data_IF_589997218250
#
_entry.id   IF_589997218250
#
_cell.length_a   1.000
_cell.length_b   1.000
_cell.length_c   1.000
_cell.angle_alpha   90.00
_cell.angle_beta   90.00
_cell.angle_gamma   90.00
#
_symmetry.space_group_name_H-M   'P 1'
#
loop_
_entity.id
_entity.type
_entity.pdbx_description
1 polymer ?
#
# COMPACT_ATOMS: atom_id res chain seq x y z
N UNK A 1 8.18 4.02 24.51
CA UNK A 1 9.13 3.91 23.14
C UNK A 1 9.29 2.35 23.75
N UNK A 2 9.63 1.23 23.20
CA UNK A 2 10.37 0.28 23.25
C UNK A 2 10.97 -0.01 21.86
N UNK A 3 12.48 -0.44 22.56
CA UNK A 3 13.73 -0.46 21.47
C UNK A 3 14.12 -1.74 21.83
N UNK A 4 14.39 -2.44 20.73
CA UNK A 4 15.12 -3.71 20.92
C UNK A 4 16.52 -4.06 19.78
N UNK A 5 17.67 -4.73 19.92
CA UNK A 5 18.41 -5.01 18.82
C UNK A 5 17.84 -7.19 18.54
N UNK A 6 18.44 -7.34 17.54
CA UNK A 6 18.60 -8.38 17.50
C UNK A 6 19.87 -8.83 16.86
N UNK A 7 20.52 -10.29 17.10
CA UNK A 7 21.58 -10.72 16.54
C UNK A 7 21.36 -12.30 15.60
N UNK A 8 22.36 -12.57 14.88
CA UNK A 8 22.04 -13.88 13.77
C UNK A 8 23.23 -14.46 14.66
N UNK A 9 23.12 -15.86 15.12
CA UNK A 9 23.55 -16.66 15.32
C UNK A 9 24.06 -18.18 14.21
N UNK A 10 24.98 -17.58 13.60
CA UNK A 10 24.91 -18.36 12.47
C UNK A 10 25.51 -19.98 12.69
N UNK A 11 25.62 -20.63 14.00
CA UNK A 11 26.31 -21.52 14.99
C UNK A 11 25.03 -22.40 14.91
N UNK A 12 24.00 -21.70 15.60
CA UNK A 12 22.91 -22.23 15.94
C UNK A 12 21.25 -21.95 14.94
N UNK A 13 21.89 -21.20 13.83
CA UNK A 13 20.89 -20.82 13.24
C UNK A 13 19.75 -20.06 13.55
N UNK A 14 20.07 -19.23 14.74
CA UNK A 14 18.52 -18.48 15.47
C UNK A 14 18.71 -16.72 15.82
N UNK A 15 17.67 -16.72 16.15
CA UNK A 15 17.76 -14.93 16.45
C UNK A 15 18.23 -14.65 18.29
N UNK A 16 18.89 -14.06 18.55
CA UNK A 16 19.58 -13.26 19.84
C UNK A 16 18.49 -11.96 19.77
N UNK A 17 17.89 -11.85 20.73
CA UNK A 17 17.03 -10.72 20.87
C UNK A 17 17.77 -10.11 22.02
N UNK A 18 18.37 -8.74 22.24
CA UNK A 18 18.02 -7.69 23.41
C UNK A 18 17.27 -7.10 23.06
N UNK A 19 16.49 -6.67 24.40
CA UNK A 19 15.19 -5.64 24.56
C UNK A 19 15.75 -4.90 25.50
N UNK A 20 15.35 -3.18 24.98
CA UNK A 20 15.89 -1.77 25.94
C UNK A 20 16.74 -1.59 25.00
N UNK A 21 17.63 -1.65 24.47
CA UNK A 21 18.76 -1.37 23.61
C UNK A 21 18.54 -1.33 22.05
N UNK A 22 19.60 0.04 21.87
CA UNK A 22 20.08 -0.05 20.43
C UNK A 22 21.14 0.04 20.18
N UNK A 23 22.03 -1.12 19.98
CA UNK A 23 23.18 -1.32 19.71
C UNK A 23 23.43 -1.49 18.02
N UNK A 24 24.34 -0.60 17.94
CA UNK A 24 24.62 -0.45 16.40
C UNK A 24 25.53 -1.78 15.40
N UNK A 25 25.93 -2.42 16.62
CA UNK A 25 26.27 -3.69 15.85
C UNK A 25 25.66 -4.59 15.56
N UNK A 26 24.53 -4.84 16.04
CA UNK A 26 23.43 -5.79 15.40
C UNK A 26 23.63 -5.99 14.09
N UNK A 27 22.19 -7.40 14.05
CA UNK A 27 22.34 -7.40 12.67
C UNK A 27 21.32 -6.41 12.07
N UNK A 28 20.11 -6.43 13.14
CA UNK A 28 18.93 -5.54 13.07
C UNK A 28 18.99 -4.35 14.30
N UNK A 29 18.41 -3.61 14.53
CA UNK A 29 18.04 -2.47 15.48
C UNK A 29 16.96 -1.90 14.84
N UNK A 30 16.09 -1.02 16.23
CA UNK A 30 15.20 -0.20 16.02
C UNK A 30 13.91 -0.41 17.08
N UNK A 31 13.26 0.63 16.85
CA UNK A 31 12.03 0.94 18.02
C UNK A 31 10.75 1.20 17.51
N UNK A 32 9.39 0.54 18.31
CA UNK A 32 8.31 1.52 18.24
C UNK A 32 8.29 2.54 19.22
N UNK A 33 7.64 3.82 18.81
CA UNK A 33 7.28 4.45 19.62
C UNK A 33 5.50 4.76 19.29
N UNK A 34 5.32 3.80 20.55
CA UNK A 34 3.50 3.51 20.78
C UNK A 34 3.14 5.37 21.00
N UNK A 35 2.78 6.06 20.13
CA UNK A 35 2.01 7.55 20.09
C UNK A 35 0.37 7.45 19.29
N UNK A 36 -0.20 6.00 19.12
CA UNK A 36 -1.01 5.72 18.54
C UNK A 36 -2.45 7.10 19.49
N UNK A 37 -2.63 6.69 20.62
CA UNK A 37 -3.41 7.17 21.62
C UNK A 37 -3.47 9.03 21.73
N UNK A 38 -2.04 9.58 21.29
CA UNK A 38 -1.55 10.71 21.15
C UNK A 38 -2.09 11.46 19.83
N UNK A 39 -1.66 11.19 19.08
CA UNK A 39 -1.08 11.70 17.48
C UNK A 39 -2.28 11.04 16.40
N UNK A 40 -2.67 9.76 16.56
CA UNK A 40 -3.29 8.77 15.89
C UNK A 40 -2.00 8.03 15.43
N UNK A 41 -1.10 8.45 15.15
CA UNK A 41 0.14 7.71 14.94
C UNK A 41 1.14 6.92 15.37
N UNK A 42 1.44 5.49 16.07
CA UNK A 42 3.08 4.74 16.25
C UNK A 42 3.72 5.13 15.26
N UNK A 43 5.11 5.40 15.92
CA UNK A 43 6.12 5.38 14.54
C UNK A 43 7.08 4.15 14.96
N UNK A 44 7.50 3.15 13.81
CA UNK A 44 7.94 2.42 13.80
C UNK A 44 9.77 2.60 12.84
N UNK A 45 10.78 2.53 14.06
CA UNK A 45 12.09 3.10 12.87
C UNK A 45 12.96 1.40 12.80
N UNK A 46 12.93 1.07 11.77
CA UNK A 46 13.71 0.14 11.63
C UNK A 46 15.35 -0.04 10.94
N UNK A 47 16.68 -0.58 11.64
CA UNK A 47 17.75 -0.94 10.56
C UNK A 47 18.11 -1.88 10.31
N UNK A 48 18.80 -2.12 9.48
CA UNK A 48 18.92 -3.37 9.32
C UNK A 48 20.39 -3.66 8.27
N UNK A 49 21.36 -4.71 8.26
CA UNK A 49 22.99 -4.79 7.72
C UNK A 49 23.74 -3.73 8.12
N UNK A 50 23.67 -3.03 8.92
CA UNK A 50 24.62 -2.51 9.43
C UNK A 50 25.70 -2.55 10.29
N UNK A 51 25.26 -3.92 11.25
CA UNK A 51 26.36 -4.59 11.73
C UNK A 51 27.64 -4.99 11.66
N UNK A 52 28.85 -5.17 12.03
CA UNK A 52 29.83 -5.28 12.34
C UNK A 52 30.60 -6.90 11.45
N UNK A 53 29.42 -7.96 11.71
CA UNK A 53 29.20 -8.67 10.65
C UNK A 53 28.37 -8.38 9.49
N UNK A 54 28.91 -8.57 8.47
CA UNK A 54 27.70 -8.21 6.65
C UNK A 54 27.25 -9.71 6.98
N UNK A 55 26.41 -9.67 7.32
CA UNK A 55 25.17 -10.86 7.06
C UNK A 55 24.62 -11.20 5.34
N UNK A 56 24.46 -12.32 4.86
CA UNK A 56 23.64 -12.27 4.00
C UNK A 56 22.24 -11.75 3.81
N UNK A 57 21.57 -10.53 2.73
CA UNK A 57 20.71 -9.55 2.63
C UNK A 57 19.56 -10.77 3.09
N UNK A 58 19.60 -12.21 2.50
CA UNK A 58 18.36 -12.84 3.01
C UNK A 58 18.44 -13.09 4.03
N UNK A 59 18.98 -12.99 5.51
CA UNK A 59 19.35 -13.03 6.81
C UNK A 59 19.31 -11.36 7.04
N UNK A 60 19.80 -10.41 6.28
CA UNK A 60 18.82 -8.82 7.14
C UNK A 60 17.47 -8.76 6.88
N UNK A 61 17.19 -9.14 5.56
CA UNK A 61 15.62 -8.88 6.04
C UNK A 61 14.91 -9.80 6.62
N UNK A 62 15.14 -11.23 7.17
CA UNK A 62 14.93 -11.76 8.17
C UNK A 62 14.93 -11.48 9.45
N UNK A 63 16.12 -10.80 9.95
CA UNK A 63 16.27 -9.94 11.21
C UNK A 63 15.43 -9.05 11.00
N UNK A 64 15.08 -8.47 9.82
CA UNK A 64 14.18 -7.31 9.97
C UNK A 64 12.94 -7.26 10.35
N UNK A 65 12.18 -7.81 9.79
CA UNK A 65 11.11 -8.87 9.76
C UNK A 65 10.94 -9.34 11.24
N UNK A 66 11.99 -9.83 12.18
CA UNK A 66 12.06 -10.35 13.37
C UNK A 66 11.46 -8.98 14.03
N UNK A 67 12.50 -8.49 13.63
CA UNK A 67 12.62 -7.39 14.86
C UNK A 67 11.14 -6.78 15.06
N UNK A 68 10.73 -6.24 13.48
CA UNK A 68 9.60 -5.30 13.71
C UNK A 68 8.53 -6.65 14.11
N UNK A 69 8.32 -7.96 13.84
CA UNK A 69 7.09 -8.91 14.49
C UNK A 69 7.14 -8.75 16.14
N UNK A 70 8.42 -8.56 16.53
CA UNK A 70 8.53 -8.49 18.10
C UNK A 70 7.78 -7.06 18.39
N UNK A 71 8.64 -5.84 18.26
CA UNK A 71 8.18 -4.98 18.76
C UNK A 71 6.61 -4.11 18.28
N UNK A 72 5.96 -4.56 17.12
CA UNK A 72 4.48 -4.80 17.04
C UNK A 72 3.43 -5.71 17.43
N UNK A 73 4.09 -7.20 17.81
CA UNK A 73 3.47 -7.94 18.08
C UNK A 73 2.02 -7.49 18.83
N UNK A 74 1.84 -6.99 19.88
CA UNK A 74 0.41 -6.58 20.46
C UNK A 74 -0.47 -6.15 19.99
N UNK A 75 0.16 -5.25 18.65
CA UNK A 75 -0.93 -3.86 17.99
C UNK A 75 -1.26 -4.73 16.58
N UNK A 76 0.11 -5.75 16.01
CA UNK A 76 -0.59 -6.66 15.01
C UNK A 76 -1.90 -7.75 15.39
N UNK A 77 -1.53 -8.50 16.57
CA UNK A 77 -2.35 -9.61 17.22
C UNK A 77 -4.27 -8.56 17.02
N UNK A 78 -3.96 -7.23 17.87
CA UNK A 78 -5.59 -6.21 17.91
C UNK A 78 -5.38 -6.20 16.51
N UNK A 79 -4.80 -5.57 15.55
CA UNK A 79 -4.94 -5.34 14.52
C UNK A 79 -5.83 -6.62 13.62
N UNK A 80 -5.21 -8.06 13.56
CA UNK A 80 -6.02 -8.81 13.01
C UNK A 80 -7.42 -9.28 13.24
N UNK A 81 -7.24 -9.25 14.78
CA UNK A 81 -8.95 -9.41 15.11
C UNK A 81 -9.38 -8.15 14.60
N UNK A 82 -9.49 -7.43 14.39
CA UNK A 82 -9.99 -5.75 13.92
C UNK A 82 -10.50 -6.74 12.44
N UNK A 83 -9.24 -6.71 11.53
CA UNK A 83 -9.62 -6.56 9.95
C UNK A 83 -9.80 -8.07 9.73
N UNK A 84 -9.89 -9.10 10.02
CA UNK A 84 -10.20 -10.50 9.49
C UNK A 84 -11.78 -10.26 9.80
N UNK A 85 -12.46 -10.05 10.46
CA UNK A 85 -13.83 -10.16 10.66
C UNK A 85 -14.65 -9.11 9.04
N UNK A 86 -13.54 -8.00 8.46
CA UNK A 86 -14.51 -7.33 7.86
C UNK A 86 -14.15 -8.00 6.53
N UNK A 87 -12.87 -8.75 6.32
CA UNK A 87 -12.89 -9.50 4.77
C UNK A 87 -13.61 -10.96 5.23
N UNK A 88 -13.30 -11.91 5.88
CA UNK A 88 -13.57 -13.18 5.93
C UNK A 88 -14.93 -13.17 7.04
N UNK A 89 -16.02 -12.94 6.55
CA UNK A 89 -17.04 -13.02 7.30
C UNK A 89 -18.19 -14.31 7.13
N UNK A 90 -18.29 -15.19 5.82
CA UNK A 90 -18.50 -16.56 5.64
C UNK A 90 -17.99 -17.43 5.59
N UNK A 91 -17.77 -18.32 6.39
CA UNK A 91 -16.81 -19.67 6.90
C UNK A 91 -16.44 -19.84 5.71
N UNK A 92 -17.60 -20.02 4.31
CA UNK A 92 -17.03 -20.58 3.28
C UNK A 92 -16.02 -20.02 2.37
N UNK A 93 -15.70 -18.74 2.82
CA UNK A 93 -14.81 -17.79 1.91
C UNK A 93 -13.43 -18.48 2.53
N UNK A 94 -13.38 -18.89 3.69
CA UNK A 94 -12.01 -19.47 4.62
C UNK A 94 -11.33 -20.51 3.66
N UNK A 95 -11.97 -21.42 3.04
CA UNK A 95 -11.24 -22.54 2.56
C UNK A 95 -10.37 -22.10 1.04
N UNK A 96 -11.45 -21.40 0.84
CA UNK A 96 -10.73 -21.23 -0.64
C UNK A 96 -9.46 -20.36 -0.98
N UNK A 97 -9.80 -19.05 0.68
CA UNK A 97 -8.96 -18.10 -0.20
C UNK A 97 -7.45 -19.06 0.98
N UNK A 98 -7.71 -19.82 2.09
CA UNK A 98 -6.20 -20.41 2.51
C UNK A 98 -5.46 -20.93 1.57
N UNK A 99 -6.56 -21.85 0.19
CA UNK A 99 -6.12 -22.74 -0.23
C UNK A 99 -5.24 -21.96 -1.62
N UNK A 100 -5.80 -20.55 -1.87
CA UNK A 100 -5.46 -20.01 -2.66
C UNK A 100 -4.31 -19.46 -2.19
N UNK A 101 -3.68 -18.87 -1.18
CA UNK A 101 -2.81 -18.47 -0.39
C UNK A 101 -1.72 -19.31 -0.08
N UNK A 102 -2.04 -20.63 0.29
CA UNK A 102 -0.80 -21.49 0.13
C UNK A 102 -0.51 -22.16 -1.46
N UNK A 103 -1.05 -21.99 -2.66
CA UNK A 103 -0.36 -21.98 -3.14
C UNK A 103 0.89 -21.03 -4.18
N UNK A 104 -0.13 -19.84 -3.68
CA UNK A 104 0.72 -18.34 -3.78
C UNK A 104 1.62 -18.82 -3.64
N UNK A 105 2.49 -18.79 -2.26
CA UNK A 105 3.11 -18.72 -1.41
C UNK A 105 4.13 -20.05 -1.76
N UNK A 106 3.88 -21.25 -2.55
CA UNK A 106 4.38 -22.08 -2.38
C UNK A 106 5.10 -21.95 -4.06
N UNK A 107 4.09 -21.51 -4.73
CA UNK A 107 4.88 -20.95 -6.00
C UNK A 107 5.76 -20.20 -5.90
N UNK A 108 5.59 -19.09 -4.99
CA UNK A 108 6.64 -18.00 -4.74
C UNK A 108 7.74 -18.47 -4.49
N UNK A 109 7.51 -19.20 -3.53
CA UNK A 109 8.93 -19.82 -3.08
C UNK A 109 9.72 -20.94 -3.92
N UNK A 110 9.19 -21.48 -5.05
CA UNK A 110 9.91 -22.39 -6.01
C UNK A 110 10.34 -21.64 -7.13
N UNK A 111 9.49 -20.47 -7.43
CA UNK A 111 10.28 -19.91 -8.28
C UNK A 111 11.59 -18.60 -7.79
N UNK A 112 11.29 -18.83 -6.35
CA UNK A 112 13.10 -17.85 -5.84
C UNK A 112 13.79 -18.97 -5.78
N UNK A 113 13.72 -20.64 -5.67
CA UNK A 113 14.35 -21.31 -5.50
C UNK A 113 15.39 -21.30 -6.71
N UNK A 114 14.60 -21.48 -8.03
CA UNK A 114 14.54 -21.26 -9.66
C UNK A 114 15.59 -20.48 -10.25
N UNK A 115 15.11 -19.34 -9.80
CA UNK A 115 15.26 -18.03 -10.66
C UNK A 115 16.36 -16.97 -9.96
N UNK A 116 16.64 -17.93 -8.25
CA UNK A 116 17.06 -16.23 -7.56
C UNK A 116 18.71 -15.89 -8.41
N UNK A 117 19.42 -17.03 -8.85
CA UNK A 117 20.61 -16.75 -9.19
C UNK A 117 20.89 -15.38 -10.86
N UNK A 118 19.42 -15.91 -11.42
CA UNK A 118 19.59 -15.37 -13.09
C UNK A 118 19.06 -14.34 -13.10
N UNK A 119 17.36 -14.02 -12.27
CA UNK A 119 16.70 -12.88 -12.28
C UNK A 119 17.00 -11.76 -10.99
N UNK A 120 17.00 -11.09 -10.42
CA UNK A 120 16.80 -10.13 -9.69
C UNK A 120 15.64 -9.49 -8.73
N UNK A 121 14.65 -9.90 -9.93
CA UNK A 121 13.14 -9.89 -9.35
C UNK A 121 12.79 -10.36 -8.34
N UNK A 122 13.76 -12.37 -8.94
CA UNK A 122 13.02 -13.23 -8.15
C UNK A 122 14.41 -13.50 -6.82
N UNK A 123 15.53 -12.87 -6.98
CA UNK A 123 16.41 -12.65 -5.78
C UNK A 123 15.69 -11.29 -4.90
N UNK A 124 15.09 -10.77 -5.05
CA UNK A 124 14.28 -9.44 -4.46
C UNK A 124 13.34 -10.32 -3.41
N UNK A 125 12.67 -11.22 -4.44
CA UNK A 125 11.35 -11.96 -4.39
C UNK A 125 11.89 -12.92 -2.61
N UNK A 126 13.09 -13.29 -2.97
CA UNK A 126 13.79 -13.99 -1.68
C UNK A 126 14.01 -13.21 -0.26
N UNK A 127 14.06 -12.03 -0.88
CA UNK A 127 14.40 -10.93 0.60
C UNK A 127 12.72 -10.72 1.32
N UNK A 128 12.06 -10.49 0.45
CA UNK A 128 10.89 -10.31 0.96
C UNK A 128 10.04 -11.59 1.34
N UNK A 129 10.37 -12.46 1.08
CA UNK A 129 10.18 -13.81 1.76
C UNK A 129 10.04 -13.88 3.34
N UNK A 130 11.69 -13.76 3.28
CA UNK A 130 12.81 -13.94 4.12
C UNK A 130 12.51 -13.22 5.25
N UNK A 131 11.78 -11.73 5.07
CA UNK A 131 11.09 -10.34 5.93
C UNK A 131 9.79 -11.10 6.49
N UNK A 132 9.08 -11.83 5.69
CA UNK A 132 7.90 -12.59 6.31
C UNK A 132 7.62 -13.55 7.08
N UNK A 133 8.85 -14.13 7.08
CA UNK A 133 8.74 -15.57 7.83
C UNK A 133 9.69 -15.02 8.78
N UNK A 134 10.51 -13.75 8.97
CA UNK A 134 11.08 -13.25 9.85
C UNK A 134 9.54 -12.35 11.05
N UNK A 135 8.93 -11.80 10.35
CA UNK A 135 7.75 -11.11 10.98
C UNK A 135 6.87 -12.22 11.81
N UNK A 136 6.91 -13.47 10.97
CA UNK A 136 6.01 -14.35 11.96
C UNK A 136 6.87 -15.08 13.37
N UNK A 137 8.04 -15.36 12.63
CA UNK A 137 9.41 -15.41 14.10
C UNK A 137 9.31 -15.05 15.12
N UNK A 138 9.16 -13.43 14.89
CA UNK A 138 9.38 -12.60 15.92
C UNK A 138 8.36 -12.30 16.32
N UNK A 139 7.01 -12.31 16.03
CA UNK A 139 5.89 -11.92 16.35
C UNK A 139 5.16 -13.56 17.66
N UNK A 140 5.32 -14.81 16.85
CA UNK A 140 5.31 -15.90 17.77
C UNK A 140 6.91 -15.46 18.93
N UNK A 141 8.00 -15.26 18.92
CA UNK A 141 8.80 -15.35 19.91
C UNK A 141 8.40 -14.28 21.14
N UNK A 142 7.45 -13.01 20.88
CA UNK A 142 6.65 -12.10 21.89
C UNK A 142 5.92 -12.69 22.35
N UNK A 143 4.95 -13.59 21.66
CA UNK A 143 3.50 -14.21 21.89
C UNK A 143 3.87 -15.16 23.02
N UNK A 144 5.13 -16.17 22.58
CA UNK A 144 5.44 -17.43 23.97
C UNK A 144 6.54 -16.95 24.79
N UNK A 145 6.73 -15.44 24.52
CA UNK A 145 6.98 -14.62 26.15
C UNK A 145 6.24 -14.27 27.19
N UNK A 146 4.83 -13.72 26.10
CA UNK A 146 3.52 -13.61 27.17
C UNK A 146 3.03 -14.25 27.70
N UNK A 147 3.31 -15.65 27.79
CA UNK A 147 2.26 -16.98 27.46
C UNK A 147 0.86 -16.82 26.43
N UNK A 148 0.94 -16.20 24.97
CA UNK A 148 -0.01 -16.22 24.11
C UNK A 148 0.11 -17.00 23.04
N UNK A 149 -1.04 -16.82 22.73
CA UNK A 149 -0.84 -18.25 21.26
C UNK A 149 -0.10 -17.16 20.21
N UNK A 150 0.51 -17.66 19.24
CA UNK A 150 1.30 -16.89 18.33
C UNK A 150 0.42 -16.38 17.06
N UNK A 151 0.66 -15.44 16.38
CA UNK A 151 -0.27 -15.46 14.93
C UNK A 151 0.20 -16.75 14.10
N UNK A 152 -0.67 -17.28 13.19
CA UNK A 152 -0.71 -18.05 12.61
C UNK A 152 0.18 -17.95 11.13
N UNK A 153 0.38 -18.55 10.43
CA UNK A 153 1.35 -18.13 8.96
C UNK A 153 0.05 -17.27 8.06
N UNK A 154 -1.36 -17.94 8.11
CA UNK A 154 -1.88 -17.71 7.56
C UNK A 154 -2.57 -15.92 8.00
N UNK A 155 -2.56 -15.97 8.91
CA UNK A 155 -2.89 -14.71 9.88
C UNK A 155 -1.82 -13.24 9.72
N UNK A 156 -0.58 -13.93 9.30
CA UNK A 156 0.44 -12.87 8.64
C UNK A 156 0.30 -12.47 7.51
N UNK A 157 0.11 -13.70 6.74
CA UNK A 157 -0.45 -13.42 5.16
C UNK A 157 -1.41 -12.79 4.88
N UNK A 158 -2.57 -13.04 5.82
CA UNK A 158 -3.88 -12.08 5.65
C UNK A 158 -3.76 -10.53 5.76
N UNK A 159 -2.71 -10.75 6.65
CA UNK A 159 -2.47 -8.73 6.83
C UNK A 159 -1.29 -8.03 5.97
N UNK A 160 -0.37 -9.07 5.34
CA UNK A 160 -0.28 -8.46 4.01
C UNK A 160 -1.07 -8.21 2.75
N UNK A 161 -1.84 -9.35 2.72
CA UNK A 161 -2.74 -8.93 1.68
C UNK A 161 -4.18 -8.95 1.42
N UNK A 162 -4.32 -8.01 2.32
CA UNK A 162 -5.90 -6.92 2.81
C UNK A 162 -6.29 -6.25 1.63
N UNK A 163 -5.23 -5.75 0.83
CA UNK A 163 -5.50 -5.43 -0.52
C UNK A 163 -6.06 -6.14 -1.73
N UNK A 164 -5.20 -7.49 -1.53
CA UNK A 164 -5.57 -8.49 -2.48
C UNK A 164 -6.66 -9.20 -2.46
N UNK A 165 -6.88 -8.89 -1.15
CA UNK A 165 -7.88 -9.57 -0.53
C UNK A 165 -9.34 -9.19 -1.40
N UNK A 166 -9.26 -7.71 -1.49
CA UNK A 166 -10.51 -7.36 -1.95
C UNK A 166 -11.00 -8.10 -2.86
N UNK A 167 -10.33 -8.04 -4.24
CA UNK A 167 -10.53 -8.61 -5.99
C UNK A 167 -10.36 -10.21 -5.50
N UNK A 168 -9.36 -10.56 -4.91
CA UNK A 168 -9.53 -12.26 -4.84
C UNK A 168 -10.60 -12.98 -3.93
N UNK A 169 -11.33 -12.29 -2.96
CA UNK A 169 -12.24 -12.83 -2.54
C UNK A 169 -13.53 -13.23 -3.30
N UNK A 170 -13.90 -12.13 -4.12
CA UNK A 170 -15.27 -12.01 -4.89
C UNK A 170 -14.66 -12.78 -6.46
N UNK A 171 -13.03 -13.14 -6.48
CA UNK A 171 -12.78 -13.90 -7.69
C UNK A 171 -12.97 -15.39 -7.63
N UNK A 172 -12.35 -15.56 -6.04
CA UNK A 172 -12.61 -17.17 -5.52
C UNK A 172 -14.22 -17.80 -5.57
N UNK A 173 -15.19 -16.42 -4.68
CA UNK A 173 -16.21 -16.91 -4.42
C UNK A 173 -17.58 -16.01 -5.23
N UNK A 174 -17.75 -16.65 -5.75
CA UNK A 174 -18.63 -15.86 -6.70
C UNK A 174 -20.08 -15.54 -6.09
N UNK A 175 -20.53 -14.04 -6.22
CA UNK A 175 -22.02 -14.08 -5.73
C UNK A 175 -21.36 -13.83 -3.83
N UNK A 176 -20.73 -13.99 -3.42
CA UNK A 176 -20.48 -13.49 -1.82
C UNK A 176 -20.55 -11.72 -1.99
N UNK A 177 -21.35 -11.32 -0.57
CA UNK A 177 -21.53 -9.67 -0.65
C UNK A 177 -19.76 -9.40 -0.88
N UNK A 178 -19.67 -8.13 -1.57
CA UNK A 178 -18.41 -7.92 -1.48
C UNK A 178 -18.21 -7.78 -0.24
N UNK A 179 -16.53 -7.80 0.16
CA UNK A 179 -16.00 -8.18 1.60
C UNK A 179 -16.11 -7.24 2.92
N UNK A 180 -16.27 -5.78 1.93
CA UNK A 180 -16.70 -4.20 2.65
C UNK A 180 -18.37 -4.08 2.07
N UNK A 181 -18.99 -4.72 2.72
CA UNK A 181 -20.56 -4.67 3.05
C UNK A 181 -20.86 -2.92 3.14
N UNK A 182 -21.81 -2.98 2.34
CA UNK A 182 -22.69 -1.59 2.27
C UNK A 182 -21.66 -0.12 1.49
N UNK A 183 -21.05 -0.74 0.55
CA UNK A 183 -20.73 0.58 -0.16
C UNK A 183 -21.21 -0.26 -1.83
N UNK A 184 -22.86 0.24 -1.39
CA UNK A 184 -24.21 0.33 -2.29
C UNK A 184 -23.50 0.94 -3.70
N UNK A 185 -23.66 -0.01 -4.56
CA UNK A 185 -23.00 1.11 -6.13
C UNK A 185 -24.13 2.43 -5.90
N UNK A 186 -23.31 3.54 -6.16
CA UNK A 186 -21.66 3.80 -6.95
C UNK A 186 -20.91 3.64 -5.38
N UNK A 187 -20.10 2.58 -5.22
CA UNK A 187 -19.44 2.31 -3.82
C UNK A 187 -18.30 3.69 -4.18
N UNK A 188 -18.11 4.84 -4.00
CA UNK A 188 -16.92 5.36 -3.90
C UNK A 188 -15.44 4.92 -3.14
N UNK A 189 -14.79 4.55 -4.00
CA UNK A 189 -13.67 3.82 -3.57
C UNK A 189 -12.65 4.27 -2.88
N UNK A 190 -11.39 3.81 -2.42
CA UNK A 190 -10.64 3.65 -1.45
C UNK A 190 -10.25 4.75 -1.32
N UNK A 191 -9.98 5.90 -1.67
CA UNK A 191 -8.60 6.85 -1.64
C UNK A 191 -8.82 8.31 -2.28
N UNK A 192 -8.24 9.23 -2.02
CA UNK A 192 -7.77 10.48 -3.03
C UNK A 192 -6.62 10.94 -3.07
N UNK A 193 -6.15 10.98 -4.18
CA UNK A 193 -4.71 11.81 -4.13
C UNK A 193 -4.61 13.29 -4.98
N UNK A 194 -3.61 14.24 -4.72
CA UNK A 194 -3.23 14.99 -5.35
C UNK A 194 -1.75 15.30 -5.24
N UNK A 195 -1.30 15.18 -6.35
CA UNK A 195 0.07 15.83 -6.48
C UNK A 195 -0.01 17.66 -7.02
N UNK A 196 0.49 18.45 -6.57
CA UNK A 196 0.35 19.47 -7.14
C UNK A 196 1.67 20.39 -7.04
N UNK A 197 1.95 20.95 -8.48
CA UNK A 197 3.17 21.70 -8.81
C UNK A 197 2.85 23.42 -8.67
N UNK A 198 3.76 24.01 -7.87
CA UNK A 198 3.30 25.41 -7.98
C UNK A 198 3.11 26.21 -8.77
N UNK A 199 2.55 27.18 -8.93
CA UNK A 199 2.68 27.76 -10.24
C UNK A 199 4.13 28.64 -11.12
N UNK A 200 4.97 28.83 -10.10
CA UNK A 200 6.17 29.29 -10.53
C UNK A 200 7.16 28.44 -10.54
N UNK A 201 6.86 26.89 -10.37
CA UNK A 201 7.48 25.23 -9.78
C UNK A 201 8.64 25.66 -8.43
N UNK A 202 8.27 26.57 -7.51
CA UNK A 202 8.46 27.00 -6.26
C UNK A 202 8.50 25.64 -5.67
N UNK A 203 7.52 24.39 -5.96
CA UNK A 203 7.48 23.63 -5.10
C UNK A 203 6.53 22.49 -5.85
N UNK A 204 6.80 21.21 -5.46
CA UNK A 204 6.17 19.87 -5.43
C UNK A 204 5.50 19.19 -4.20
N UNK A 205 4.00 19.34 -4.06
CA UNK A 205 3.23 19.16 -3.37
C UNK A 205 2.60 17.70 -3.33
N UNK A 206 2.87 16.41 -2.54
CA UNK A 206 2.63 15.58 -2.71
C UNK A 206 1.59 14.54 -1.45
N UNK A 207 0.42 14.55 -2.34
CA UNK A 207 -0.59 13.85 -0.92
C UNK A 207 -1.17 13.04 -1.20
N UNK A 208 -1.85 12.25 -0.23
CA UNK A 208 -2.94 11.00 -0.48
C UNK A 208 -3.77 11.03 0.95
N UNK A 209 -5.11 10.71 0.68
CA UNK A 209 -5.91 10.91 2.11
C UNK A 209 -6.43 8.76 1.59
N UNK A 210 -6.08 8.17 2.86
CA UNK A 210 -6.51 7.07 2.97
C UNK A 210 -7.88 6.87 3.24
N UNK A 211 -9.34 6.21 2.06
CA UNK A 211 -10.62 5.44 2.83
C UNK A 211 -10.40 4.37 3.25
N UNK A 212 -11.24 3.77 4.00
CA UNK A 212 -11.50 2.62 4.02
C UNK A 212 -12.54 1.95 5.78
N UNK A 213 -12.10 0.68 6.01
CA UNK A 213 -13.06 0.63 7.35
C UNK A 213 -12.47 1.38 8.49
N UNK A 214 -13.21 1.98 9.42
CA UNK A 214 -12.43 2.47 10.36
C UNK A 214 -11.87 1.82 11.39
N UNK A 215 -12.34 0.52 11.02
CA UNK A 215 -11.48 -0.76 12.10
C UNK A 215 -10.23 -1.26 11.89
N UNK A 216 -9.63 -0.23 10.53
CA UNK A 216 -8.18 -0.61 9.93
C UNK A 216 -7.59 0.44 10.69
N UNK A 217 -7.95 1.88 11.44
CA UNK A 217 -7.60 3.07 11.95
C UNK A 217 -6.01 2.94 13.12
N UNK A 218 -5.63 1.08 13.46
CA UNK A 218 -4.55 1.03 14.08
C UNK A 218 -3.13 1.59 13.30
N UNK A 219 -2.79 2.63 13.14
CA UNK A 219 -1.92 3.11 12.43
C UNK A 219 -0.45 2.77 13.15
N UNK A 220 0.71 2.71 12.12
CA UNK A 220 1.94 2.76 12.37
C UNK A 220 2.39 3.50 11.14
N UNK A 221 3.01 4.95 10.90
CA UNK A 221 3.94 5.51 10.53
C UNK A 221 5.20 4.70 10.38
N UNK A 222 5.85 4.05 9.28
CA UNK A 222 7.05 3.31 9.11
C UNK A 222 8.58 4.00 8.20
N UNK A 223 9.65 3.60 9.07
CA UNK A 223 10.97 4.08 8.31
C UNK A 223 12.00 2.92 8.70
N UNK A 224 11.89 2.33 7.00
CA UNK A 224 13.05 1.43 7.35
C UNK A 224 14.54 1.91 6.64
N UNK A 225 15.47 1.20 6.98
CA UNK A 225 16.59 1.77 6.62
C UNK A 225 17.45 0.15 6.78
N UNK A 226 17.93 -0.45 5.08
CA UNK A 226 18.27 -1.65 4.77
C UNK A 226 19.67 -1.13 4.10
N UNK A 227 20.67 -1.85 4.82
CA UNK A 227 22.13 -1.57 4.17
C UNK A 227 21.69 -2.92 3.53
N UNK A 228 22.25 -2.99 1.78
CA UNK A 228 21.96 -4.27 1.18
C UNK A 228 23.14 -4.23 -0.17
N UNK A 229 24.05 -5.46 0.03
CA UNK A 229 24.93 -5.70 -0.84
C UNK A 229 24.61 -6.03 -2.22
N UNK A 230 23.59 -6.51 -2.46
CA UNK A 230 22.83 -6.85 -3.91
C UNK A 230 22.97 -5.85 -4.82
N UNK A 231 23.82 -5.78 -6.30
CA UNK A 231 24.15 -4.83 -6.72
C UNK A 231 23.10 -4.31 -7.83
N UNK A 232 21.69 -4.88 -7.62
CA UNK A 232 20.39 -4.37 -8.36
C UNK A 232 19.68 -3.43 -8.10
N UNK A 233 20.18 -3.35 -6.52
CA UNK A 233 18.88 -3.06 -5.03
C UNK A 233 19.08 -1.23 -5.44
N UNK A 234 18.10 -0.83 -5.83
CA UNK A 234 17.96 0.70 -6.22
C UNK A 234 17.65 1.22 -4.61
N UNK A 235 17.27 0.56 -3.49
CA UNK A 235 17.01 0.98 -2.77
C UNK A 235 16.22 0.29 -1.41
N UNK A 236 17.27 0.11 -0.18
CA UNK A 236 17.10 -0.28 1.34
C UNK A 236 15.96 0.62 1.94
N UNK A 237 15.91 1.86 1.37
CA UNK A 237 15.57 3.04 2.65
C UNK A 237 13.73 3.19 2.14
N UNK A 238 13.37 3.41 2.99
CA UNK A 238 11.85 3.57 2.50
C UNK A 238 11.20 4.26 4.33
N UNK A 239 10.33 5.15 3.69
CA UNK A 239 9.34 6.12 4.43
C UNK A 239 7.90 5.84 4.48
N UNK A 240 7.08 5.20 4.92
CA UNK A 240 5.68 5.40 4.25
C UNK A 240 4.26 4.84 5.43
N UNK A 241 3.20 5.63 5.49
CA UNK A 241 2.10 4.88 6.21
C UNK A 241 1.58 3.46 6.08
N UNK A 242 1.73 3.02 7.33
CA UNK A 242 1.47 1.57 7.60
C UNK A 242 0.58 1.38 8.67
N UNK A 243 0.14 -0.07 8.91
CA UNK A 243 -0.14 -1.13 9.64
C UNK A 243 0.81 -1.93 10.73
N UNK A 244 -0.10 -2.15 11.65
CA UNK A 244 0.85 -3.11 12.46
C UNK A 244 0.96 -4.50 11.69
N UNK A 245 2.04 -5.47 11.10
CA UNK A 245 2.46 -6.42 10.89
C UNK A 245 2.01 -6.22 9.08
N UNK A 246 1.79 -5.27 9.12
CA UNK A 246 1.48 -4.88 6.77
C UNK A 246 3.35 -4.85 6.18
N UNK A 247 3.66 -5.26 6.02
CA UNK A 247 4.95 -5.16 5.16
C UNK A 247 5.05 -4.57 3.99
N UNK A 248 3.77 -3.37 3.84
CA UNK A 248 3.37 -2.54 3.19
C UNK A 248 2.87 -1.79 3.40
N UNK A 249 2.72 -0.47 2.56
CA UNK A 249 1.44 0.57 3.11
C UNK A 249 -0.29 0.67 3.23
N UNK A 250 -0.47 -0.16 2.33
CA UNK A 250 -1.99 -0.25 1.38
C UNK A 250 -2.56 1.04 1.11
N UNK A 251 -2.05 2.16 1.64
CA UNK A 251 -2.94 2.98 2.19
C UNK A 251 -2.59 3.53 0.47
N UNK A 252 -1.95 4.00 -0.82
CA UNK A 252 -0.52 3.39 -0.27
C UNK A 252 0.15 4.95 -0.43
N UNK A 253 1.28 4.88 -0.04
CA UNK A 253 1.84 6.72 0.68
C UNK A 253 3.53 6.15 0.26
N UNK A 254 4.43 6.23 0.21
CA UNK A 254 5.40 5.88 0.23
C UNK A 254 6.94 7.10 -0.24
N UNK A 255 7.79 7.79 0.45
CA UNK A 255 8.92 8.16 0.18
C UNK A 255 9.91 7.28 -0.13
N UNK A 256 10.97 6.92 -0.99
CA UNK A 256 11.76 6.05 -1.56
C UNK A 256 13.11 6.77 -1.74
N UNK A 257 14.35 6.22 -0.63
CA UNK A 257 15.38 6.94 -0.78
C UNK A 257 16.52 6.38 -2.46
N UNK A 258 15.61 5.66 -3.15
CA UNK A 258 15.97 6.26 -4.34
C UNK A 258 15.40 7.54 -5.43
N UNK A 259 14.72 8.22 -4.49
CA UNK A 259 14.25 9.54 -5.30
C UNK A 259 12.88 9.45 -5.51
N UNK A 260 12.13 8.47 -5.24
CA UNK A 260 11.12 8.26 -5.99
C UNK A 260 10.00 8.71 -4.76
N UNK A 261 8.72 8.98 -5.38
CA UNK A 261 7.89 9.05 -4.38
C UNK A 261 6.38 8.77 -5.53
N UNK A 262 5.70 7.46 -4.45
CA UNK A 262 4.80 6.82 -4.45
C UNK A 262 3.22 6.72 -3.65
N UNK A 263 2.55 7.24 -4.71
CA UNK A 263 0.93 7.02 -4.06
C UNK A 263 0.17 6.04 -5.20
N UNK A 264 -1.35 5.64 -4.36
CA UNK A 264 -2.04 5.19 -5.42
C UNK A 264 -3.42 5.49 -5.01
N UNK A 265 -4.35 5.29 -5.83
CA UNK A 265 -5.91 4.81 -5.59
C UNK A 265 -6.38 3.85 -5.84
N UNK A 266 -7.24 3.02 -5.50
CA UNK A 266 -7.91 1.74 -6.26
C UNK A 266 -8.94 2.03 -7.00
N UNK A 267 -8.96 1.18 -8.25
CA UNK A 267 -10.24 1.23 -9.11
C UNK A 267 -10.81 -0.08 -9.43
N UNK A 268 -12.16 -0.35 -9.71
CA UNK A 268 -12.98 -0.84 -9.05
C UNK A 268 -12.47 -1.74 -10.50
N UNK A 269 -13.15 -3.28 -10.39
CA UNK A 269 -13.20 -4.09 -12.00
C UNK A 269 -14.82 -4.66 -11.71
N UNK A 270 -15.46 -4.08 -12.40
CA UNK A 270 -17.01 -4.29 -12.28
C UNK A 270 -17.07 -5.70 -13.77
N UNK A 271 -16.11 -5.38 -14.50
CA UNK A 271 -16.00 -6.99 -15.63
C UNK A 271 -15.56 -7.79 -15.19
N UNK A 272 -16.59 -8.63 -14.48
CA UNK A 272 -16.07 -9.55 -13.36
C UNK A 272 -15.68 -11.15 -14.45
N UNK A 273 -15.64 -10.86 -15.30
CA UNK A 273 -15.13 -12.39 -16.79
C UNK A 273 -13.33 -12.30 -16.47
N UNK A 274 -13.02 -10.73 -16.09
CA UNK A 274 -11.67 -10.36 -15.93
C UNK A 274 -11.11 -11.56 -15.06
N UNK A 275 -12.12 -11.77 -13.83
CA UNK A 275 -11.26 -12.69 -12.75
C UNK A 275 -11.00 -14.34 -12.94
N UNK A 276 -11.45 -14.27 -13.96
CA UNK A 276 -11.20 -15.83 -14.47
C UNK A 276 -9.23 -15.86 -14.65
N UNK A 277 -8.42 -14.45 -15.04
CA UNK A 277 -7.12 -14.32 -15.35
C UNK A 277 -6.63 -14.79 -13.63
N UNK A 278 -7.47 -14.52 -13.00
CA UNK A 278 -6.43 -15.12 -11.43
C UNK A 278 -6.34 -15.87 -11.04
N UNK A 279 -5.04 -15.58 -11.13
CA UNK A 279 -4.13 -17.34 -10.52
C UNK A 279 -3.28 -17.20 -9.37
N UNK A 280 -2.64 -18.46 -8.52
CA UNK A 280 -2.09 -18.65 -7.59
C UNK A 280 -0.30 -18.35 -8.19
N UNK A 281 -0.58 -18.54 -9.56
CA UNK A 281 1.05 -18.77 -9.79
C UNK A 281 1.04 -16.90 -10.95
N UNK A 282 1.23 -16.34 -9.53
CA UNK A 282 1.17 -14.51 -9.47
C UNK A 282 2.37 -13.76 -8.59
N UNK A 283 2.26 -13.13 -8.53
CA UNK A 283 2.51 -12.11 -7.37
C UNK A 283 1.94 -11.44 -7.04
N UNK A 284 1.14 -11.28 -5.59
CA UNK A 284 0.29 -10.53 -5.37
C UNK A 284 0.53 -9.19 -5.28
N UNK A 285 -0.25 -8.25 -5.34
CA UNK A 285 0.20 -6.37 -5.61
C UNK A 285 1.23 -6.23 -4.45
N UNK A 286 0.46 -6.10 -3.64
CA UNK A 286 1.82 -5.78 -2.41
C UNK A 286 3.29 -6.38 -2.55
N UNK A 287 3.59 -7.44 -3.13
CA UNK A 287 4.79 -8.12 -3.06
C UNK A 287 5.26 -7.35 -4.22
N UNK A 288 4.69 -7.15 -5.29
CA UNK A 288 4.98 -6.19 -6.31
C UNK A 288 5.45 -4.96 -6.57
N UNK A 289 4.62 -4.10 -5.79
CA UNK A 289 4.90 -3.03 -4.96
C UNK A 289 6.15 -3.03 -4.42
N UNK A 290 6.45 -3.61 -3.74
CA UNK A 290 7.69 -3.83 -2.99
C UNK A 290 8.66 -4.58 -3.70
N UNK A 291 8.36 -5.44 -4.75
CA UNK A 291 9.48 -5.15 -5.36
C UNK A 291 9.98 -4.03 -6.55
N UNK A 292 9.02 -3.53 -6.83
CA UNK A 292 9.05 -2.02 -7.83
C UNK A 292 10.05 -0.96 -7.06
N UNK A 293 9.89 -1.08 -6.02
CA UNK A 293 10.34 -0.28 -4.53
C UNK A 293 11.98 -0.68 -4.87
N UNK A 294 12.40 -1.96 -4.34
CA UNK A 294 13.86 -2.21 -4.26
C UNK A 294 14.55 -1.86 -5.52
N UNK A 295 13.73 -2.32 -6.72
CA UNK A 295 14.59 -2.13 -8.05
C UNK A 295 14.49 -1.27 -8.93
N UNK A 296 13.81 -0.20 -9.25
CA UNK A 296 13.26 1.06 -9.76
C UNK A 296 14.31 2.05 -9.19
N UNK A 297 15.02 2.90 -10.41
CA UNK A 297 15.34 4.31 -9.93
C UNK A 297 13.98 5.37 -10.84
N UNK A 298 13.35 4.86 -11.49
CA UNK A 298 12.51 5.72 -12.46
C UNK A 298 11.27 5.07 -12.66
N UNK A 299 10.13 6.51 -12.80
CA UNK A 299 8.59 5.38 -12.75
C UNK A 299 8.66 4.66 -13.91
N UNK A 300 9.01 4.33 -14.92
CA UNK A 300 9.59 3.58 -16.09
C UNK A 300 9.85 2.13 -15.74
N UNK A 301 10.90 2.37 -14.95
CA UNK A 301 11.28 0.84 -14.19
C UNK A 301 10.77 0.44 -13.18
N UNK A 302 9.67 0.87 -12.61
CA UNK A 302 8.84 1.29 -11.23
C UNK A 302 7.16 0.24 -12.11
N UNK A 303 7.23 1.14 -13.18
CA UNK A 303 6.13 0.67 -14.17
C UNK A 303 6.46 -1.23 -14.79
N UNK A 304 7.68 -1.08 -15.06
CA UNK A 304 8.05 -2.30 -15.60
C UNK A 304 7.74 -3.47 -15.11
N UNK A 305 8.82 -3.12 -13.16
CA UNK A 305 9.23 -4.48 -12.71
C UNK A 305 7.58 -4.73 -12.16
N UNK A 306 6.86 -3.64 -11.71
CA UNK A 306 5.46 -4.03 -11.45
C UNK A 306 4.49 -4.89 -11.96
N UNK A 307 4.24 -4.53 -13.27
CA UNK A 307 4.11 -5.08 -14.53
C UNK A 307 3.97 -7.21 -13.93
N UNK A 308 5.30 -7.39 -14.23
CA UNK A 308 5.78 -8.35 -13.97
C UNK A 308 4.97 -9.71 -12.68
N UNK A 309 4.61 -10.42 -13.24
CA UNK A 309 3.55 -11.50 -12.93
C UNK A 309 2.38 -10.96 -12.45
N UNK A 310 1.91 -9.83 -12.88
CA UNK A 310 0.45 -9.51 -12.19
C UNK A 310 -0.24 -10.56 -11.67
N UNK A 311 -0.86 -10.16 -10.94
CA UNK A 311 -2.17 -10.97 -10.11
C UNK A 311 -3.79 -10.94 -10.32
N UNK A 312 -3.76 -9.30 -11.08
CA UNK A 312 -5.34 -8.83 -11.73
C UNK A 312 -5.74 -8.80 -10.11
N UNK A 313 -4.95 -8.49 -8.79
CA UNK A 313 -5.58 -8.38 -7.46
C UNK A 313 -4.98 -6.60 -6.95
N UNK A 314 -6.12 -6.43 -6.61
CA UNK A 314 -5.62 -4.91 -5.37
C UNK A 314 -5.55 -4.09 -6.52
N UNK A 315 -6.59 -3.55 -7.81
CA UNK A 315 -6.02 -3.13 -9.03
C UNK A 315 -6.64 -1.64 -8.22
N UNK A 316 -5.43 -0.45 -9.37
CA UNK A 316 -5.14 0.38 -8.56
C UNK A 316 -4.60 1.08 -9.65
N UNK A 317 -4.77 2.76 -9.76
CA UNK A 317 -3.87 4.01 -10.40
C UNK A 317 -2.18 4.07 -9.65
N UNK A 318 -1.65 3.78 -9.88
CA UNK A 318 -0.31 4.22 -8.98
C UNK A 318 0.22 5.59 -9.85
N UNK A 319 0.56 6.21 -9.13
CA UNK A 319 1.35 7.47 -9.23
C UNK A 319 3.27 7.78 -8.74
N UNK A 320 4.00 7.25 -9.79
CA UNK A 320 5.12 7.27 -9.19
C UNK A 320 5.76 9.22 -10.23
N UNK A 321 5.87 9.90 -8.74
CA UNK A 321 6.82 10.71 -8.78
C UNK A 321 8.76 10.98 -8.60
N UNK A 322 9.18 11.31 -9.92
CA UNK A 322 10.58 10.89 -9.52
C UNK A 322 11.23 12.78 -9.49
N UNK A 323 11.46 12.73 -8.07
CA UNK A 323 12.15 14.03 -7.74
C UNK A 323 13.62 14.56 -8.19
N UNK A 324 14.05 13.50 -9.17
CA UNK A 324 15.27 13.91 -9.59
C UNK A 324 15.25 14.71 -10.84
N UNK A 325 13.94 14.16 -11.64
CA UNK A 325 13.45 14.98 -12.79
C UNK A 325 12.68 16.20 -12.21
N UNK A 326 12.10 17.28 -11.41
CA UNK A 326 12.24 17.97 -10.68
C UNK A 326 13.08 19.11 -10.40
N UNK A 327 13.08 19.98 -11.03
CA UNK A 327 14.19 21.43 -10.89
C UNK A 327 13.20 22.69 -10.34
N UNK A 328 13.45 22.65 -8.79
CA UNK A 328 12.34 23.61 -8.71
C UNK A 328 12.93 24.99 -9.41
N UNK A 329 12.12 26.23 -9.28
CA UNK A 329 12.01 27.17 -9.94
C UNK A 329 12.50 27.65 -11.79
N UNK A 330 12.75 26.19 -12.26
CA UNK A 330 13.05 25.81 -13.38
C UNK A 330 12.39 25.39 -14.64
N UNK A 331 12.46 23.98 -14.36
CA UNK A 331 11.58 23.04 -15.17
C UNK A 331 11.34 21.38 -14.56
N UNK A 332 10.68 20.84 -15.10
CA UNK A 332 9.97 19.64 -15.16
C UNK A 332 10.64 18.91 -16.26
N UNK A 333 11.27 17.86 -15.93
CA UNK A 333 11.54 16.73 -17.30
C UNK A 333 10.55 16.03 -17.12
N UNK A 334 10.60 15.11 -18.81
CA UNK A 334 9.92 14.28 -19.46
C UNK A 334 10.32 12.84 -18.16
N UNK A 335 9.44 12.11 -17.65
CA UNK A 335 9.77 10.73 -16.55
C UNK A 335 9.14 11.54 -15.30
N UNK A 336 9.01 13.03 -14.79
CA UNK A 336 8.77 13.48 -13.50
C UNK A 336 7.75 12.89 -12.79
N UNK A 337 6.47 12.52 -13.76
CA UNK A 337 5.44 11.51 -13.10
C UNK A 337 4.73 10.39 -13.97
N UNK A 338 4.98 8.93 -13.96
CA UNK A 338 4.49 8.42 -14.37
C UNK A 338 3.55 7.78 -13.84
N UNK A 339 2.34 7.74 -14.55
CA UNK A 339 1.13 7.04 -14.25
C UNK A 339 1.05 5.54 -14.48
N UNK A 340 0.94 4.20 -13.76
CA UNK A 340 0.42 3.57 -13.41
C UNK A 340 -0.72 2.48 -13.35
N UNK A 341 -1.80 1.73 -13.83
CA UNK A 341 -2.86 0.92 -13.87
C UNK A 341 -3.49 0.07 -14.17
N UNK A 342 -3.52 -1.05 -13.39
CA UNK A 342 -3.38 -2.49 -13.41
C UNK A 342 -5.14 -2.54 -13.40
N UNK A 343 -5.53 -3.79 -14.52
CA UNK A 343 -6.63 -5.01 -13.99
C UNK A 343 -6.04 -6.62 -13.94
N UNK A 344 -6.97 -7.03 -13.79
CA UNK A 344 -6.29 -8.61 -14.54
C UNK A 344 -6.09 -8.73 -15.76
N UNK A 345 -5.17 -9.07 -16.18
CA UNK A 345 -4.52 -9.27 -17.28
C UNK A 345 -3.60 -8.54 -18.14
N UNK A 346 -3.81 -7.11 -17.38
CA UNK A 346 -2.92 -6.05 -18.04
C UNK A 346 -2.53 -4.79 -16.98
N UNK A 347 -1.65 -4.21 -17.50
CA UNK A 347 -0.78 -3.07 -16.80
C UNK A 347 -0.63 -2.04 -18.18
N UNK A 348 -1.32 -0.78 -18.00
CA UNK A 348 -0.68 0.08 -18.42
C UNK A 348 -0.23 1.53 -17.74
N UNK A 349 0.91 1.90 -18.54
CA UNK A 349 1.50 2.63 -17.90
C UNK A 349 2.08 3.89 -19.02
N UNK A 350 1.46 5.44 -18.22
CA UNK A 350 2.26 6.40 -19.37
C UNK A 350 3.16 7.87 -18.53
N UNK A 351 3.56 8.25 -19.45
CA UNK A 351 4.26 9.57 -18.93
C UNK A 351 3.27 10.50 -18.92
N UNK A 352 3.17 11.25 -17.74
CA UNK A 352 1.97 12.47 -17.36
C UNK A 352 2.70 13.53 -16.95
N UNK A 353 3.96 14.15 -17.13
CA UNK A 353 4.40 14.66 -17.03
C UNK A 353 4.15 16.19 -17.02
N UNK A 354 3.56 16.13 -18.46
CA UNK A 354 3.06 17.21 -19.34
C UNK A 354 1.68 17.87 -18.43
N UNK A 355 0.87 17.16 -18.14
CA UNK A 355 0.13 17.51 -17.00
C UNK A 355 0.57 17.88 -15.99
N UNK A 356 1.48 17.51 -15.29
CA UNK A 356 1.81 17.98 -14.09
C UNK A 356 2.33 19.06 -14.13
N UNK A 357 2.85 19.56 -15.50
CA UNK A 357 3.63 21.23 -15.85
C UNK A 357 2.34 21.82 -15.72
N UNK A 358 1.51 21.19 -15.72
CA UNK A 358 -0.20 22.52 -16.19
C UNK A 358 -0.53 23.03 -14.90
N UNK A 359 0.38 22.15 -13.41
CA UNK A 359 -0.24 22.55 -12.08
C UNK A 359 -0.94 20.94 -11.20
N UNK A 360 -1.26 20.38 -11.88
CA UNK A 360 -1.74 19.10 -10.99
C UNK A 360 -1.99 17.90 -11.47
N UNK A 361 -1.73 16.94 -10.54
CA UNK A 361 -2.32 15.57 -11.22
C UNK A 361 -3.46 14.50 -9.82
N UNK A 362 -4.87 14.60 -10.25
CA UNK A 362 -5.86 14.31 -9.03
C UNK A 362 -5.80 12.76 -9.47
N UNK A 363 -6.03 11.84 -8.50
CA UNK A 363 -6.75 11.01 -8.30
C UNK A 363 -7.65 10.33 -7.28
N UNK A 364 -8.53 9.67 -8.00
CA UNK A 364 -9.88 9.51 -7.15
C UNK A 364 -10.87 8.09 -7.46
N UNK A 365 -9.78 7.04 -7.64
CA UNK A 365 -10.71 5.90 -8.16
C UNK A 365 -11.61 5.41 -9.24
N UNK A 366 -11.17 6.31 -10.48
CA UNK A 366 -11.63 6.05 -11.50
C UNK A 366 -10.39 5.70 -12.60
N UNK A 367 -10.13 4.85 -13.53
CA UNK A 367 -9.39 4.63 -14.29
C UNK A 367 -8.89 5.86 -15.54
N UNK A 368 -7.85 6.22 -15.62
CA UNK A 368 -7.30 7.50 -16.68
C UNK A 368 -7.13 6.70 -17.87
N UNK A 369 -5.96 5.83 -18.10
CA UNK A 369 -6.24 5.44 -19.18
C UNK A 369 -7.49 4.45 -19.82
N UNK A 370 -7.94 5.13 -21.36
CA UNK A 370 -9.19 4.94 -21.63
C UNK A 370 -9.29 3.21 -22.06
N UNK A 371 -8.15 2.12 -21.89
CA UNK A 371 -8.13 0.87 -22.22
C UNK A 371 -8.63 0.52 -20.59
N UNK A 372 -7.81 0.63 -19.79
CA UNK A 372 -8.14 0.27 -18.71
C UNK A 372 -9.44 0.67 -18.33
N UNK A 373 -10.10 1.98 -18.56
CA UNK A 373 -11.09 2.25 -18.35
C UNK A 373 -12.56 1.44 -19.14
N UNK A 374 -12.26 1.45 -20.10
CA UNK A 374 -13.17 1.05 -20.89
C UNK A 374 -13.15 -1.27 -20.41
N UNK A 375 -12.31 -1.69 -20.33
CA UNK A 375 -11.93 -3.31 -20.14
C UNK A 375 -12.79 -3.20 -18.88
N UNK A 376 -12.30 -2.65 -17.68
CA UNK A 376 -12.98 -2.78 -16.26
C UNK A 376 -14.38 -2.54 -16.05
N UNK A 377 -15.09 -2.40 -17.09
CA UNK A 377 -16.44 -2.00 -17.08
C UNK A 377 -16.82 -0.48 -16.62
N UNK A 378 -16.41 0.26 -16.76
CA UNK A 378 -16.64 2.01 -16.11
C UNK A 378 -17.96 2.35 -17.06
N UNK A 379 -17.31 2.50 -18.72
CA UNK A 379 -18.41 3.00 -19.49
C UNK A 379 -20.01 2.48 -19.26
N UNK A 380 -19.84 0.81 -18.87
CA UNK A 380 -21.54 0.14 -18.39
C UNK A 380 -22.03 1.37 -16.99
N UNK A 381 -21.10 1.33 -16.38
CA UNK A 381 -21.61 1.86 -14.76
C UNK A 381 -21.79 3.48 -15.40
N UNK A 382 -21.25 3.63 -16.16
CA UNK A 382 -21.34 5.04 -16.45
C UNK A 382 -23.01 5.75 -16.81
N UNK A 383 -22.98 4.52 -17.91
CA UNK A 383 -24.76 4.68 -18.96
C UNK A 383 -25.68 4.35 -17.59
N UNK A 384 -25.76 3.36 -16.69
CA UNK A 384 -26.20 2.68 -15.66
C UNK A 384 -26.32 4.08 -14.34
N UNK A 385 -25.48 4.57 -13.77
CA UNK A 385 -25.32 5.28 -12.74
C UNK A 385 -25.35 6.63 -12.82
N UNK A 386 -24.68 7.32 -14.23
CA UNK A 386 -24.06 8.20 -14.52
C UNK A 386 -22.94 8.96 -14.06
N UNK A 387 -22.69 10.21 -13.88
CA UNK A 387 -21.39 10.47 -13.63
C UNK A 387 -20.12 10.45 -12.28
N UNK A 388 -21.51 9.66 -11.58
CA UNK A 388 -20.23 9.18 -10.57
C UNK A 388 -18.85 7.93 -10.97
N UNK A 389 -19.45 7.66 -12.00
CA UNK A 389 -18.00 6.83 -12.85
C UNK A 389 -17.69 7.33 -13.54
N UNK A 390 -18.05 8.30 -14.09
CA UNK A 390 -17.03 9.41 -15.02
C UNK A 390 -15.83 9.98 -14.94
N UNK A 391 -14.87 9.31 -15.41
CA UNK A 391 -13.52 10.07 -15.20
C UNK A 391 -13.39 11.49 -14.89
N UNK A 392 -14.14 12.46 -15.61
CA UNK A 392 -14.48 13.80 -15.55
C UNK A 392 -14.90 14.48 -14.88
N UNK A 393 -16.03 13.86 -14.29
CA UNK A 393 -17.48 14.41 -14.13
C UNK A 393 -17.80 14.19 -12.79
N UNK A 394 -17.14 12.70 -11.88
CA UNK A 394 -17.32 12.57 -10.89
C UNK A 394 -17.31 13.15 -9.67
N UNK A 395 -18.22 13.05 -8.74
CA UNK A 395 -17.92 14.25 -7.90
C UNK A 395 -16.50 14.85 -7.47
N UNK A 396 -15.51 14.10 -6.98
CA UNK A 396 -13.92 14.20 -6.42
C UNK A 396 -13.36 14.90 -7.45
N UNK A 397 -13.29 14.66 -9.20
CA UNK A 397 -12.95 15.05 -10.08
C UNK A 397 -13.28 16.68 -10.29
N UNK A 398 -14.76 17.07 -9.81
CA UNK A 398 -14.73 18.50 -10.00
C UNK A 398 -14.62 19.40 -9.09
N UNK A 399 -14.90 18.58 -7.84
CA UNK A 399 -14.19 19.57 -6.71
C UNK A 399 -12.81 19.86 -6.46
N UNK A 400 -11.67 18.69 -7.10
CA UNK A 400 -10.72 18.83 -7.51
C UNK A 400 -10.22 19.66 -8.73
N UNK A 401 -11.00 19.80 -9.76
CA UNK A 401 -10.51 20.59 -10.97
C UNK A 401 -11.32 22.30 -10.26
N UNK A 402 -12.00 22.24 -9.39
CA UNK A 402 -12.22 23.84 -9.07
C UNK A 402 -11.18 24.24 -7.84
N UNK A 403 -10.92 23.42 -6.82
CA UNK A 403 -10.52 23.94 -5.86
C UNK A 403 -8.88 23.95 -5.96
N UNK A 404 -8.96 22.95 -6.57
CA UNK A 404 -6.63 22.62 -6.93
C UNK A 404 -5.81 23.57 -6.73
N UNK A 405 -6.23 25.32 -7.30
CA UNK A 405 -5.63 26.57 -7.60
C UNK A 405 -5.42 26.65 -6.53
N UNK A 406 -6.20 26.80 -5.23
CA UNK A 406 -6.19 27.22 -3.73
C UNK A 406 -5.15 26.72 -2.97
N UNK A 407 -4.42 25.69 -3.63
CA UNK A 407 -3.07 25.11 -2.92
C UNK A 407 -2.27 25.94 -3.20
N UNK A 408 -1.79 26.75 -2.74
CA UNK A 408 -0.30 27.78 -2.61
C UNK A 408 0.72 26.88 -1.68
N UNK A 409 0.63 25.89 -0.23
CA UNK A 409 1.47 25.56 -0.11
C UNK A 409 1.04 24.53 1.05
N UNK A 410 1.62 23.83 2.57
CA UNK A 410 1.61 22.11 2.92
C UNK A 410 0.33 22.46 3.85
N UNK A 411 -0.30 23.70 4.29
CA UNK A 411 -1.70 23.66 5.20
C UNK A 411 -2.96 24.01 4.19
N UNK A 412 -2.90 24.47 3.04
CA UNK A 412 -3.87 24.64 1.80
C UNK A 412 -4.05 23.42 1.35
N UNK A 413 -2.66 22.41 0.97
CA UNK A 413 -3.20 20.75 0.90
C UNK A 413 -3.78 20.13 1.78
N UNK A 414 -3.34 20.30 2.94
CA UNK A 414 -3.75 19.02 3.99
C UNK A 414 -5.75 19.98 4.00
N UNK A 415 -5.65 21.09 4.12
CA UNK A 415 -7.45 21.92 3.56
C UNK A 415 -8.18 21.15 2.73
N UNK A 416 -7.22 21.15 1.42
CA UNK A 416 -8.19 20.30 0.33
C UNK A 416 -8.35 18.67 0.46
N UNK A 417 -7.34 17.90 0.97
CA UNK A 417 -7.32 16.66 1.69
C UNK A 417 -8.23 15.92 2.21
N UNK A 418 -8.45 17.15 2.86
CA UNK A 418 -9.41 17.25 4.06
C UNK A 418 -10.83 16.88 3.92
N UNK A 419 -10.81 17.88 3.02
CA UNK A 419 -12.27 18.87 2.45
C UNK A 419 -13.48 17.76 2.59
N UNK A 420 -14.55 18.01 3.58
CA UNK A 420 -15.48 18.02 3.50
C UNK A 420 -16.49 18.87 3.76
N UNK A 421 -17.48 19.58 2.59
CA UNK A 421 -18.48 20.42 3.30
C UNK A 421 -19.92 19.73 2.19
N UNK A 422 -20.09 18.40 2.51
CA UNK A 422 -21.10 18.16 1.62
C UNK A 422 -22.62 18.15 2.19
N UNK A 423 -22.98 19.24 2.22
CA UNK A 423 -23.98 19.60 3.33
C UNK A 423 -24.07 20.85 2.02
N UNK A 424 -23.62 21.53 2.00
CA UNK A 424 -23.52 23.40 1.17
C UNK A 424 -22.12 22.66 -0.12
N UNK A 425 -21.39 22.02 -0.44
CA UNK A 425 -20.79 21.98 -2.10
C UNK A 425 -22.24 20.97 -2.85
N UNK A 426 -22.44 22.03 -3.80
CA UNK A 426 -23.29 21.53 -4.79
C UNK A 426 -22.74 20.19 -5.63
N UNK A 427 -21.28 19.74 -5.75
CA UNK A 427 -21.09 18.32 -6.03
C UNK A 427 -21.42 17.62 -5.63
N UNK A 428 -21.23 17.41 -4.24
CA UNK A 428 -22.00 16.08 -3.14
C UNK A 428 -23.25 16.07 -2.58
N UNK A 429 -24.37 16.98 -3.15
CA UNK A 429 -25.53 16.54 -3.49
C UNK A 429 -25.94 16.16 -2.06
N UNK A 430 -25.70 16.20 -0.87
CA UNK A 430 -26.44 16.01 0.14
C UNK A 430 -25.24 14.70 0.47
N UNK A 431 -24.29 14.13 -0.24
CA UNK A 431 -24.13 13.16 0.14
C UNK A 431 -22.62 13.05 0.70
N UNK A 432 -22.26 12.66 2.22
CA UNK A 432 -21.11 12.65 2.88
C UNK A 432 -20.08 12.45 2.18
N UNK A 433 -20.12 11.40 1.30
CA UNK A 433 -18.81 10.60 0.49
C UNK A 433 -18.43 11.18 -1.08
N UNK A 434 -19.40 12.11 -1.49
CA UNK A 434 -19.56 12.75 -2.71
C UNK A 434 -18.53 13.89 -2.04
N UNK A 435 -17.30 13.56 -1.60
CA UNK A 435 -16.33 14.79 -1.20
C UNK A 435 -14.81 14.20 -1.57
N UNK A 436 -13.35 14.90 -1.21
CA UNK A 436 -12.24 14.47 -1.40
C UNK A 436 -11.89 13.55 0.09
N UNK A 437 -12.51 13.96 1.40
CA UNK A 437 -12.47 12.99 2.62
C UNK A 437 -13.96 12.52 2.80
N UNK A 438 -14.30 11.37 2.40
CA UNK A 438 -15.90 11.25 2.87
C UNK A 438 -15.62 10.48 4.03
N UNK A 439 -16.97 10.56 4.64
CA UNK A 439 -17.95 10.44 6.02
C UNK A 439 -18.79 10.00 5.59
N UNK A 440 -18.95 7.69 5.49
CA UNK A 440 -19.99 7.20 5.16
C UNK A 440 -21.09 7.41 6.41
N UNK A 441 -19.91 7.18 8.03
CA UNK A 441 -20.50 7.28 8.91
C UNK A 441 -22.00 8.65 9.22
N UNK A 442 -21.75 9.36 8.81
CA UNK A 442 -22.67 10.95 8.82
C UNK A 442 -24.21 10.68 7.51
N UNK A 443 -23.97 9.52 7.19
CA UNK A 443 -25.21 9.33 5.76
C UNK A 443 -26.49 9.08 6.42
N UNK A 444 -27.56 9.64 6.16
CA UNK A 444 -28.90 9.84 6.97
C UNK A 444 -29.51 8.18 6.76
N UNK A 445 -29.47 7.53 5.53
CA UNK A 445 -29.67 6.05 5.42
C UNK A 445 -28.64 5.24 5.37
N UNK A 446 -28.20 4.08 6.21
CA UNK A 446 -27.87 3.01 6.54
C UNK A 446 -26.12 3.84 6.66
N UNK A 447 -26.06 4.36 7.79
CA UNK A 447 -24.47 4.80 7.78
C UNK A 447 -23.48 3.74 8.15
N UNK A 448 -22.83 3.99 7.88
CA UNK A 448 -21.34 2.71 8.35
C UNK A 448 -20.21 3.33 8.80
N UNK A 449 -19.64 2.65 9.54
CA UNK A 449 -18.01 3.26 10.07
C UNK A 449 -16.96 3.08 8.89
N UNK A 450 -16.83 3.86 7.93
CA UNK A 450 -16.28 3.99 6.49
C UNK A 450 -16.15 5.32 6.14
N UNK A 451 -14.81 5.46 5.19
CA UNK A 451 -14.48 6.46 5.00
C UNK A 451 -13.21 7.17 5.18
N UNK A 452 -12.81 8.28 5.35
CA UNK A 452 -11.86 8.90 4.73
C UNK A 452 -10.47 8.85 6.45
N UNK A 453 -10.16 8.26 6.86
CA UNK A 453 -9.49 8.46 8.39
C UNK A 453 -8.00 9.49 8.46
N UNK A 454 -7.10 9.12 7.21
CA UNK A 454 -5.94 9.76 7.15
C UNK A 454 -5.24 11.20 6.15
N UNK A 455 -5.05 11.93 5.89
CA UNK A 455 -3.82 12.56 5.24
C UNK A 455 -2.43 12.13 5.41
N UNK A 456 -1.62 12.18 4.48
CA UNK A 456 -0.54 12.28 4.38
C UNK A 456 -0.17 13.43 3.25
N UNK A 457 1.07 13.65 3.39
CA UNK A 457 1.26 15.39 3.12
C UNK A 457 2.19 15.68 2.76
#
# INVERSE_FOLDING_TARGET
MKAATVYWDATHKTVQLKEGVIEKEGGAYGYLNDSLSQTGWSVLEIRAGYGETLEHDEVTYFLAGYLEGFLTAPQMISHYANMYPQLIKDPKVLGPVERFMVKQDSWTREQVKLNRSSDPLWHHTGFIVAQMDGLQAGVAHWAKKQGKEPLSLFAVQFLNAVGDLLDLIPALVPGTEPPLGHFKLPGMGHCSALIKMLPGFENLLFSHSSWYTYAATMRIYKHWDFHLSEPHTATGKLSFSSYPGFLVSLDDFYLLGSGLMMTQTTNNVFNTSLFSQVTPHSLLAWQRVRLAHSLSHTGEQWANTFSRYNSGTYNNQYMIVDMRKVTLGHSIEDGALTVVEQIPGLVEFSDQTQTLRRGYWPSYNVPFHPKIYTLSGYGKMWEEYGDDFSYDLCPRAKIFRRDQAEVKDLDSLKHIMRYNDYKNDPYSKGDPCKSICCRNDLREKDPSPGGCYDTKA
#
